data_IF_479147561670
#
_entry.id   IF_479147561670
#
_cell.length_a   1.000
_cell.length_b   1.000
_cell.length_c   1.000
_cell.angle_alpha   90.00
_cell.angle_beta   90.00
_cell.angle_gamma   90.00
#
_symmetry.space_group_name_H-M   'P 1'
#
loop_
_entity.id
_entity.type
_entity.pdbx_description
1 polymer ?
#
# COMPACT_ATOMS: atom_id res chain seq x y z
N UNK A 1 -7.32 10.51 -12.34
CA UNK A 1 -6.94 10.88 -10.86
C UNK A 1 -6.46 11.00 -9.91
N UNK A 2 -6.14 11.64 -8.92
CA UNK A 2 -4.98 11.53 -7.61
C UNK A 2 -5.62 12.25 -6.35
N UNK A 3 -5.95 11.57 -5.27
CA UNK A 3 -6.27 11.97 -4.43
C UNK A 3 -4.79 11.63 -3.22
N UNK A 4 -4.74 12.05 -2.35
CA UNK A 4 -3.92 11.77 -1.13
C UNK A 4 -3.58 12.64 0.23
N UNK A 5 -3.19 12.04 1.49
CA UNK A 5 -3.14 12.69 2.60
C UNK A 5 -1.50 12.14 3.19
N UNK A 6 -0.13 12.77 3.61
CA UNK A 6 0.34 12.35 4.61
C UNK A 6 -0.40 12.38 5.88
N UNK A 7 0.19 11.80 7.15
CA UNK A 7 0.62 11.72 8.26
C UNK A 7 -0.12 12.85 8.70
N UNK A 8 -1.35 13.15 9.07
CA UNK A 8 -1.54 14.37 9.86
C UNK A 8 -1.59 15.97 9.07
N UNK A 9 -1.57 15.67 7.91
CA UNK A 9 -1.33 16.59 6.80
C UNK A 9 -2.77 16.88 6.48
N UNK A 10 -2.89 18.08 5.39
CA UNK A 10 -4.02 18.21 4.67
C UNK A 10 -4.25 17.00 3.25
N UNK A 11 -5.47 17.21 2.69
CA UNK A 11 -5.76 16.49 1.17
C UNK A 11 -5.37 17.09 0.37
N UNK A 12 -4.31 16.55 -0.42
CA UNK A 12 -4.25 16.79 -1.93
C UNK A 12 -5.05 16.32 -2.90
N UNK A 13 -6.27 16.88 -3.60
CA UNK A 13 -6.78 16.75 -4.72
C UNK A 13 -6.31 16.59 -6.11
N UNK A 14 -5.66 16.03 -6.95
CA UNK A 14 -5.13 16.39 -8.43
C UNK A 14 -5.68 15.53 -9.57
N UNK A 15 -5.89 16.05 -10.60
CA UNK A 15 -6.30 15.80 -12.16
C UNK A 15 -5.61 15.72 -12.79
N UNK A 16 -6.16 14.48 -13.61
CA UNK A 16 -4.94 14.13 -14.83
C UNK A 16 -4.44 12.20 -14.46
N UNK A 17 -3.54 12.13 -15.02
CA UNK A 17 -2.89 10.64 -15.34
C UNK A 17 -1.94 10.73 -15.19
N UNK A 18 -1.15 9.09 -14.83
CA UNK A 18 0.61 8.63 -14.87
C UNK A 18 0.74 8.27 -16.24
N UNK A 19 2.17 9.40 -16.43
CA UNK A 19 2.97 8.99 -17.74
C UNK A 19 3.88 8.11 -17.16
N UNK A 20 4.58 7.24 -18.38
CA UNK A 20 6.11 6.44 -17.72
C UNK A 20 7.33 7.16 -18.11
N UNK A 21 7.58 7.23 -16.77
CA UNK A 21 9.17 8.02 -16.40
C UNK A 21 9.71 7.30 -17.43
N UNK A 22 10.53 9.08 -18.11
CA UNK A 22 11.76 9.21 -18.92
C UNK A 22 12.74 9.10 -17.70
N UNK A 23 12.79 10.27 -17.18
CA UNK A 23 13.99 11.05 -16.29
C UNK A 23 12.80 11.48 -14.64
N UNK A 24 13.20 11.20 -13.98
CA UNK A 24 12.73 11.34 -12.47
C UNK A 24 12.81 12.61 -12.09
N UNK A 25 11.12 12.94 -12.05
CA UNK A 25 10.86 14.47 -11.81
C UNK A 25 11.64 15.41 -10.59
N UNK A 26 11.92 16.50 -10.28
CA UNK A 26 12.70 17.19 -8.70
C UNK A 26 10.88 16.99 -7.88
N UNK A 27 9.99 17.20 -8.32
CA UNK A 27 8.84 17.08 -7.37
C UNK A 27 7.60 16.83 -7.96
N UNK A 28 7.11 15.73 -7.48
CA UNK A 28 5.73 14.74 -8.06
C UNK A 28 5.51 13.58 -7.45
N UNK A 29 4.67 13.10 -7.39
CA UNK A 29 3.59 11.76 -6.84
C UNK A 29 3.82 10.34 -8.20
N UNK A 30 4.46 9.33 -7.99
CA UNK A 30 5.50 9.09 -8.62
C UNK A 30 5.29 7.27 -8.02
N UNK A 31 4.70 6.23 -8.81
CA UNK A 31 4.54 4.74 -9.02
C UNK A 31 5.53 4.15 -9.37
N UNK A 32 6.06 3.06 -8.97
CA UNK A 32 7.17 2.52 -9.44
C UNK A 32 7.13 0.71 -9.02
N UNK A 33 6.81 0.21 -10.02
CA UNK A 33 6.64 -1.76 -9.15
C UNK A 33 8.17 -1.75 -8.90
N UNK A 34 7.44 -2.84 -7.46
CA UNK A 34 9.00 -3.33 -6.71
C UNK A 34 10.30 -3.59 -7.77
N UNK A 35 10.36 -4.46 -8.91
CA UNK A 35 11.56 -5.34 -9.23
C UNK A 35 11.87 -3.28 -10.24
N UNK A 36 11.92 -2.37 -10.17
CA UNK A 36 11.90 -1.35 -10.76
C UNK A 36 11.82 -1.10 -12.58
N UNK A 37 11.26 -2.64 -12.84
CA UNK A 37 11.22 -1.76 -14.51
C UNK A 37 10.11 -1.22 -14.76
N UNK A 38 9.21 -0.47 -13.90
CA UNK A 38 8.28 0.22 -14.68
C UNK A 38 8.49 1.35 -13.20
N UNK A 39 8.23 2.50 -13.81
CA UNK A 39 8.33 4.11 -12.93
C UNK A 39 7.16 5.10 -13.88
N UNK A 40 6.20 5.47 -13.34
CA UNK A 40 5.08 6.50 -13.63
C UNK A 40 4.92 8.16 -12.52
N UNK A 41 4.81 8.82 -13.51
CA UNK A 41 4.59 10.03 -12.72
C UNK A 41 3.40 10.88 -12.87
N UNK A 42 2.67 11.10 -12.01
CA UNK A 42 1.76 11.58 -12.35
C UNK A 42 1.69 12.70 -12.81
N UNK A 43 0.55 13.38 -14.06
CA UNK A 43 1.29 14.80 -14.42
C UNK A 43 -0.87 15.01 -14.69
N UNK A 44 -0.42 16.53 -14.33
CA UNK A 44 -1.70 17.30 -14.20
C UNK A 44 -2.45 17.35 -15.43
N UNK A 45 -3.62 16.65 -16.00
CA UNK A 45 -4.77 17.31 -16.68
C UNK A 45 -6.18 17.66 -16.36
N UNK A 46 -6.90 18.71 -16.33
CA UNK A 46 -7.93 18.93 -15.89
C UNK A 46 -8.99 18.72 -17.07
N UNK A 47 -8.48 17.60 -17.76
CA UNK A 47 -9.67 16.99 -18.67
C UNK A 47 -10.07 15.78 -18.09
N UNK A 48 -9.57 15.44 -16.97
CA UNK A 48 -9.42 13.85 -16.57
C UNK A 48 -9.47 13.44 -14.97
N UNK A 49 -11.15 13.28 -15.09
CA UNK A 49 -11.50 13.41 -13.75
C UNK A 49 -12.55 12.23 -13.63
N UNK A 50 -12.14 10.92 -13.84
CA UNK A 50 -12.95 9.72 -13.90
C UNK A 50 -12.26 8.64 -13.15
N UNK A 51 -12.90 7.55 -12.56
CA UNK A 51 -12.61 6.46 -12.19
C UNK A 51 -12.78 5.60 -13.29
N UNK A 52 -11.32 5.22 -13.97
CA UNK A 52 -11.37 3.82 -14.55
C UNK A 52 -10.98 2.65 -13.92
N UNK A 53 -12.22 1.50 -13.68
CA UNK A 53 -12.27 0.37 -12.99
C UNK A 53 -11.83 -0.96 -14.02
N UNK A 54 -10.47 -1.24 -13.25
CA UNK A 54 -9.85 -2.70 -14.71
C UNK A 54 -10.33 -3.73 -13.93
N UNK A 55 -11.23 -4.51 -15.26
CA UNK A 55 -11.66 -6.14 -14.60
C UNK A 55 -10.40 -7.00 -14.47
N UNK A 56 -9.99 -7.36 -13.60
CA UNK A 56 -8.74 -8.40 -13.56
C UNK A 56 -9.47 -9.13 -12.45
N UNK A 57 -8.66 -10.60 -12.91
CA UNK A 57 -9.19 -11.60 -12.39
C UNK A 57 -7.79 -11.95 -11.22
N UNK A 58 -7.82 -11.90 -9.90
CA UNK A 58 -6.86 -12.46 -9.13
C UNK A 58 -6.57 -13.72 -8.74
N UNK A 59 -5.75 -14.62 -8.50
CA UNK A 59 -5.84 -15.92 -7.63
C UNK A 59 -6.40 -16.00 -6.16
N UNK A 60 -6.95 -16.29 -6.23
CA UNK A 60 -8.08 -16.38 -5.03
C UNK A 60 -7.51 -17.85 -4.48
N UNK A 61 -6.84 -16.76 -2.92
CA UNK A 61 -6.38 -18.30 -2.10
C UNK A 61 -7.43 -18.28 -0.84
N UNK A 62 -8.14 -19.64 -0.80
CA UNK A 62 -9.08 -20.22 0.48
C UNK A 62 -7.90 -19.38 1.95
N UNK A 63 -8.59 -19.87 3.06
CA UNK A 63 -7.85 -19.99 4.29
C UNK A 63 -7.43 -20.95 4.61
N UNK A 64 -8.05 -22.40 4.07
CA UNK A 64 -7.57 -23.51 4.34
C UNK A 64 -6.02 -23.62 3.46
N UNK A 65 -6.07 -22.90 1.86
CA UNK A 65 -4.96 -23.19 1.04
C UNK A 65 -3.67 -22.22 1.70
N UNK A 66 -3.76 -21.23 2.04
CA UNK A 66 -3.31 -20.29 2.50
C UNK A 66 -2.58 -20.53 4.50
N UNK A 67 -3.18 -21.71 5.12
CA UNK A 67 -2.58 -22.25 6.03
C UNK A 67 -1.59 -23.32 5.94
N UNK A 68 -2.57 -24.15 4.86
CA UNK A 68 -1.19 -25.14 4.24
C UNK A 68 -0.15 -24.71 3.63
N UNK A 69 -0.41 -23.82 2.84
CA UNK A 69 0.86 -23.24 2.63
C UNK A 69 2.08 -22.47 3.27
N UNK A 70 1.52 -21.87 4.85
CA UNK A 70 1.81 -21.32 5.75
C UNK A 70 2.78 -22.20 6.75
N UNK A 71 2.16 -23.65 7.14
CA UNK A 71 2.58 -24.95 7.72
C UNK A 71 3.90 -25.43 6.43
N UNK A 72 3.63 -25.70 5.44
CA UNK A 72 5.04 -25.53 4.40
C UNK A 72 6.08 -24.63 4.19
N UNK A 73 6.12 -23.33 4.65
CA UNK A 73 7.00 -22.44 4.41
C UNK A 73 7.54 -22.62 5.86
N UNK A 74 6.97 -22.72 7.25
CA UNK A 74 7.53 -23.38 8.42
C UNK A 74 8.63 -24.49 8.49
N UNK A 75 7.80 -25.30 7.31
CA UNK A 75 8.59 -26.93 7.64
C UNK A 75 10.22 -26.50 6.91
N UNK A 76 9.97 -25.87 5.45
CA UNK A 76 10.71 -24.95 4.40
C UNK A 76 12.28 -24.31 4.93
N UNK A 77 11.29 -23.33 5.99
CA UNK A 77 12.17 -21.98 6.94
C UNK A 77 13.35 -23.20 7.74
N UNK A 78 12.82 -23.81 8.60
CA UNK A 78 13.39 -24.84 9.69
C UNK A 78 14.68 -25.54 8.86
N UNK A 79 14.56 -25.95 7.48
CA UNK A 79 15.94 -26.08 6.98
C UNK A 79 15.99 -25.22 6.06
N UNK A 80 16.36 -24.17 6.24
CA UNK A 80 17.28 -22.81 5.30
C UNK A 80 17.67 -21.63 6.08
N UNK A 81 18.91 -21.30 5.10
CA UNK A 81 19.29 -20.01 5.49
C UNK A 81 18.49 -18.60 5.51
N UNK A 82 17.30 -18.61 5.22
CA UNK A 82 16.24 -17.75 5.56
C UNK A 82 15.83 -17.81 6.55
N UNK A 83 15.84 -16.40 7.41
CA UNK A 83 15.73 -16.09 8.76
C UNK A 83 14.42 -15.70 9.06
N UNK A 84 13.75 -15.04 8.23
CA UNK A 84 12.27 -14.13 8.11
C UNK A 84 11.69 -14.37 6.34
N UNK A 85 10.73 -14.21 6.57
CA UNK A 85 10.02 -13.96 4.97
C UNK A 85 8.66 -13.50 5.47
N UNK A 86 7.81 -13.13 4.61
CA UNK A 86 6.18 -13.13 5.04
C UNK A 86 5.74 -13.34 3.46
N UNK A 87 4.82 -14.20 3.99
CA UNK A 87 3.48 -14.81 3.03
C UNK A 87 2.66 -13.97 2.94
N UNK A 88 2.08 -13.92 2.02
CA UNK A 88 0.91 -13.02 1.84
C UNK A 88 -0.28 -13.68 1.03
N UNK A 89 -1.57 -13.09 0.88
CA UNK A 89 -2.87 -14.14 0.22
C UNK A 89 -3.93 -12.44 -0.40
N UNK A 90 -4.65 -12.96 -1.56
CA UNK A 90 -5.26 -12.10 -1.89
C UNK A 90 -6.71 -12.24 -1.63
N UNK A 91 -7.14 -11.16 -0.99
CA UNK A 91 -8.83 -11.36 -0.66
C UNK A 91 -9.27 -10.84 -1.44
N UNK A 92 -10.81 -11.07 -2.59
CA UNK A 92 -11.67 -10.49 -3.02
C UNK A 92 -13.09 -10.41 -2.31
N UNK A 93 -13.64 -9.27 -2.35
CA UNK A 93 -14.71 -8.91 -2.43
C UNK A 93 -15.34 -8.14 -3.11
N UNK A 94 -16.87 -8.56 -3.81
CA UNK A 94 -17.41 -7.28 -4.45
C UNK A 94 -17.75 -6.07 -4.01
N UNK A 95 -17.68 -5.04 -4.15
CA UNK A 95 -17.85 -3.67 -4.28
C UNK A 95 -18.42 -2.41 -5.21
N UNK A 96 -19.00 -1.75 -4.52
CA UNK A 96 -19.75 -0.55 -5.68
C UNK A 96 -18.95 0.10 -5.63
N UNK A 97 -18.25 0.18 -6.74
CA UNK A 97 -17.19 1.09 -7.34
C UNK A 97 -17.66 2.92 -7.20
N UNK A 98 -19.08 3.16 -7.17
CA UNK A 98 -19.60 4.08 -7.24
C UNK A 98 -19.54 4.83 -5.13
N UNK A 99 -18.96 4.00 -4.64
CA UNK A 99 -18.46 4.34 -3.22
C UNK A 99 -17.14 4.78 -3.09
N UNK A 100 -16.50 4.35 -4.37
CA UNK A 100 -14.87 4.95 -3.80
C UNK A 100 -14.46 6.18 -3.09
N UNK A 101 -15.15 7.22 -3.50
CA UNK A 101 -14.63 8.47 -2.61
C UNK A 101 -15.23 8.38 -1.29
N UNK A 102 -16.44 8.19 -1.44
CA UNK A 102 -17.05 7.80 -0.19
C UNK A 102 -16.16 6.91 1.35
N UNK A 103 -15.58 5.68 0.74
CA UNK A 103 -14.83 4.70 0.90
C UNK A 103 -12.94 5.52 1.66
N UNK A 104 -12.77 6.41 0.46
CA UNK A 104 -11.28 7.30 0.77
C UNK A 104 -11.86 8.05 1.91
N UNK A 105 -12.87 9.09 1.98
CA UNK A 105 -13.24 9.89 3.01
C UNK A 105 -13.22 9.19 4.49
N UNK A 106 -13.65 7.60 4.40
CA UNK A 106 -14.01 7.14 6.03
C UNK A 106 -12.84 6.81 6.35
N UNK A 107 -12.29 5.76 5.24
CA UNK A 107 -10.57 5.62 5.45
C UNK A 107 -9.58 6.79 6.10
N UNK A 108 -9.74 8.23 5.56
CA UNK A 108 -8.70 9.18 5.33
C UNK A 108 -9.45 9.72 7.49
N UNK A 109 -10.72 9.87 8.00
CA UNK A 109 -11.12 9.96 9.11
C UNK A 109 -10.29 9.04 9.95
N UNK A 110 -10.59 7.30 9.68
CA UNK A 110 -10.04 6.52 10.53
C UNK A 110 -9.18 6.66 10.60
N UNK A 111 -7.46 6.64 10.47
CA UNK A 111 -6.40 6.67 10.39
C UNK A 111 -5.85 8.03 10.27
N UNK A 112 -6.21 8.90 11.04
CA UNK A 112 -5.18 10.27 10.58
C UNK A 112 -4.02 10.00 10.94
N UNK A 113 -3.13 9.06 11.18
CA UNK A 113 -1.95 8.87 11.15
C UNK A 113 -0.98 8.07 10.01
N UNK A 114 -2.15 7.87 9.46
CA UNK A 114 -1.50 7.09 8.52
C UNK A 114 -1.08 7.91 6.58
N UNK A 115 -0.67 7.45 5.89
CA UNK A 115 -0.50 7.96 4.46
C UNK A 115 -1.64 7.32 3.91
N UNK A 116 -2.72 8.48 3.64
CA UNK A 116 -3.96 7.51 2.54
C UNK A 116 -3.63 7.95 1.26
N UNK A 117 -4.34 7.29 0.49
CA UNK A 117 -4.39 7.37 -0.91
C UNK A 117 -5.07 6.86 -1.49
N UNK A 118 -5.74 7.24 -2.98
CA UNK A 118 -6.87 7.23 -3.84
C UNK A 118 -6.29 7.75 -5.51
N UNK A 119 -5.86 6.73 -5.97
CA UNK A 119 -5.89 7.21 -7.06
C UNK A 119 -6.65 6.27 -8.62
N UNK A 120 -6.90 6.79 -9.70
CA UNK A 120 -7.24 5.73 -10.77
C UNK A 120 -7.03 5.97 -12.22
N UNK A 121 -6.00 5.04 -13.27
CA UNK A 121 -5.34 5.41 -14.25
C UNK A 121 -6.02 4.40 -14.76
N UNK A 122 -5.53 4.65 -15.91
CA UNK A 122 -6.04 3.12 -17.02
C UNK A 122 -5.29 2.22 -17.31
N UNK A 123 -3.90 2.19 -16.61
CA UNK A 123 -2.64 1.39 -17.12
C UNK A 123 -2.18 0.67 -15.24
N UNK A 124 -2.35 1.58 -14.49
CA UNK A 124 -2.34 1.46 -13.52
C UNK A 124 -3.68 0.80 -12.71
N UNK A 125 -4.65 0.92 -12.93
CA UNK A 125 -5.72 0.54 -12.31
C UNK A 125 -6.32 1.57 -11.15
N UNK A 126 -6.99 1.53 -10.38
CA UNK A 126 -7.68 1.90 -9.40
C UNK A 126 -6.89 1.39 -8.05
N UNK A 127 -6.63 2.39 -7.18
CA UNK A 127 -5.91 2.21 -5.82
C UNK A 127 -6.24 2.77 -4.81
N UNK A 128 -6.63 2.13 -3.25
CA UNK A 128 -6.78 3.01 -2.62
C UNK A 128 -6.25 2.20 -0.90
N UNK A 129 -5.82 3.04 -0.33
CA UNK A 129 -5.29 2.64 0.82
C UNK A 129 -5.05 3.60 1.98
N UNK A 130 -4.35 2.68 2.90
CA UNK A 130 -4.23 3.82 4.52
C UNK A 130 -2.46 2.84 4.59
N UNK A 131 -1.67 3.20 4.11
CA UNK A 131 -0.09 2.74 4.78
C UNK A 131 0.36 3.25 6.12
N UNK A 132 0.28 2.44 7.30
CA UNK A 132 1.00 3.40 8.41
C UNK A 132 2.57 3.21 8.31
N UNK A 133 2.94 2.95 7.32
CA UNK A 133 4.78 2.55 7.24
C UNK A 133 4.96 3.62 6.02
N UNK A 134 5.83 4.65 6.33
CA UNK A 134 6.67 6.03 5.52
C UNK A 134 8.05 4.99 5.94
N UNK A 135 8.42 4.34 4.78
CA UNK A 135 9.33 3.62 4.19
C UNK A 135 10.99 4.47 4.16
N UNK A 136 10.84 5.65 3.40
CA UNK A 136 11.75 7.11 3.90
C UNK A 136 11.34 8.40 3.23
N UNK A 137 11.75 9.02 4.32
CA UNK A 137 11.93 9.87 4.40
C UNK A 137 13.57 11.02 3.60
N UNK A 138 12.98 12.50 3.31
CA UNK A 138 14.20 12.98 3.00
C UNK A 138 14.46 14.11 3.08
N UNK A 139 14.88 15.12 3.99
CA UNK A 139 14.98 16.12 4.24
C UNK A 139 16.58 16.88 4.08
N UNK A 140 16.75 17.71 2.77
CA UNK A 140 18.15 18.03 2.69
C UNK A 140 18.72 17.04 2.84
N UNK A 141 19.91 16.72 3.77
CA UNK A 141 21.13 16.00 3.87
C UNK A 141 20.42 14.68 5.20
N UNK A 142 19.29 14.73 5.52
CA UNK A 142 18.93 14.14 6.41
C UNK A 142 18.05 12.89 6.53
N UNK A 143 17.88 11.56 5.78
CA UNK A 143 17.35 10.50 5.82
C UNK A 143 16.71 9.48 6.70
N UNK A 144 15.38 9.48 7.03
CA UNK A 144 14.41 8.82 8.28
C UNK A 144 14.21 7.70 7.58
N UNK A 145 13.81 6.70 8.03
CA UNK A 145 13.25 5.17 8.11
C UNK A 145 12.19 5.06 9.23
N UNK A 146 11.42 4.38 8.61
CA UNK A 146 10.72 3.39 9.77
C UNK A 146 10.24 2.16 9.50
N UNK A 147 10.93 1.21 10.39
CA UNK A 147 10.40 -0.23 10.13
C UNK A 147 9.02 -0.46 11.07
N UNK A 148 8.22 -1.31 10.05
CA UNK A 148 6.79 -1.51 11.03
C UNK A 148 7.26 -3.45 11.23
N UNK A 149 7.29 -3.72 12.08
CA UNK A 149 7.41 -4.95 12.44
C UNK A 149 6.59 -5.63 14.00
N UNK A 150 5.97 -7.05 13.38
CA UNK A 150 4.77 -7.49 14.40
C UNK A 150 3.58 -6.45 14.45
N UNK A 151 2.77 -7.24 15.01
CA UNK A 151 1.28 -6.76 14.78
C UNK A 151 0.54 -7.31 15.96
N UNK A 152 -0.43 -6.77 16.40
CA UNK A 152 -1.22 -6.63 17.90
C UNK A 152 -2.68 -6.51 17.18
N UNK A 153 -3.67 -6.80 17.94
CA UNK A 153 -4.95 -6.17 17.59
C UNK A 153 -5.31 -5.02 18.56
N UNK A 154 -5.83 -4.19 17.60
CA UNK A 154 -5.61 -2.69 18.47
C UNK A 154 -6.12 -2.66 20.17
N UNK A 155 -7.37 -4.02 20.38
CA UNK A 155 -7.71 -4.10 22.14
C UNK A 155 -7.22 -4.69 22.76
N UNK A 156 -5.95 -5.58 21.85
CA UNK A 156 -5.10 -6.37 23.26
C UNK A 156 -3.89 -5.34 23.82
N UNK A 157 -4.51 -5.23 24.93
CA UNK A 157 -3.38 -4.37 25.99
C UNK A 157 -2.51 -5.30 26.82
N UNK A 158 -2.49 -6.58 26.56
CA UNK A 158 -1.28 -7.40 26.83
C UNK A 158 0.07 -7.12 26.65
N UNK A 159 1.45 -6.73 27.54
CA UNK A 159 2.77 -6.63 26.94
C UNK A 159 3.05 -7.10 25.42
N UNK A 160 3.78 -6.67 25.26
CA UNK A 160 5.15 -7.40 23.80
C UNK A 160 5.45 -8.48 24.38
N UNK A 161 5.42 -9.61 24.00
CA UNK A 161 6.21 -10.77 24.07
C UNK A 161 7.53 -11.11 23.68
N UNK A 162 8.52 -11.74 24.00
CA UNK A 162 10.16 -11.62 23.88
C UNK A 162 10.36 -12.10 21.97
N UNK A 163 9.23 -13.42 21.32
CA UNK A 163 9.26 -13.15 19.98
C UNK A 163 8.52 -11.96 19.03
N UNK A 164 7.81 -10.72 19.54
CA UNK A 164 7.51 -9.55 18.81
C UNK A 164 8.21 -8.69 18.69
N UNK A 165 9.33 -8.65 20.33
CA UNK A 165 10.02 -7.84 20.13
C UNK A 165 11.61 -7.97 19.56
N UNK A 166 11.80 -9.10 19.54
CA UNK A 166 12.72 -10.06 18.40
C UNK A 166 12.64 -9.79 16.93
N UNK A 167 11.20 -9.91 16.83
CA UNK A 167 10.37 -9.34 14.85
C UNK A 167 10.48 -8.26 14.37
N UNK A 168 10.25 -6.97 15.54
CA UNK A 168 10.53 -5.42 15.54
C UNK A 168 12.65 -4.84 15.25
#
# INVERSE_FOLDING_TARGET
>A
MLIYRFPNQEITKKNGGFAKIKTFPKNGFVIQKFKGSDAYVFEEDETQNSFTFLKNQHPLCSKNDYLKAGEKLVIALQNSEVKKTVLSRIHSQTFDTSKSLELFCLIEKEYPSAFVYCFSDSILGTWLGASPEILLTKEKDIFQTTALASTKNADDQSPWNEKEKKEQ
#
